data_IF_235567726751
#
_entry.id   IF_235567726751
#
_cell.length_a   1.000
_cell.length_b   1.000
_cell.length_c   1.000
_cell.angle_alpha   90.00
_cell.angle_beta   90.00
_cell.angle_gamma   90.00
#
_symmetry.space_group_name_H-M   'P 1'
#
loop_
_entity.id
_entity.type
_entity.pdbx_description
1 polymer ?
#
# COMPACT_ATOMS: atom_id res chain seq x y z
N UNK A 1 -24.33 -18.47 -13.62
CA UNK A 1 -25.30 -18.46 -12.41
C UNK A 1 -27.00 -18.25 -13.20
N UNK A 2 -27.05 -17.35 -14.15
CA UNK A 2 -27.95 -17.00 -15.00
C UNK A 2 -28.24 -17.54 -15.88
N UNK A 3 -27.49 -18.08 -16.83
CA UNK A 3 -28.04 -19.15 -17.82
C UNK A 3 -28.76 -20.61 -17.10
N UNK A 4 -27.87 -20.86 -16.18
CA UNK A 4 -28.60 -22.23 -16.01
C UNK A 4 -29.93 -21.99 -15.44
N UNK A 5 -29.76 -21.18 -14.50
CA UNK A 5 -31.62 -20.58 -13.75
C UNK A 5 -32.50 -20.50 -14.97
N UNK A 6 -31.94 -19.51 -15.76
CA UNK A 6 -32.69 -19.08 -17.56
C UNK A 6 -32.90 -20.41 -17.72
N UNK A 7 -32.25 -21.57 -18.10
CA UNK A 7 -32.49 -22.77 -18.58
C UNK A 7 -33.65 -23.78 -17.47
N UNK A 8 -33.72 -23.80 -16.91
CA UNK A 8 -34.51 -24.42 -15.89
C UNK A 8 -35.91 -23.83 -15.95
N UNK A 9 -36.34 -22.38 -15.99
CA UNK A 9 -37.31 -21.73 -15.72
C UNK A 9 -38.01 -21.49 -17.48
N UNK A 10 -37.00 -21.67 -18.75
CA UNK A 10 -37.67 -21.88 -19.66
C UNK A 10 -38.24 -22.71 -20.45
N UNK A 11 -38.71 -23.81 -19.37
CA UNK A 11 -39.33 -24.65 -19.50
C UNK A 11 -40.33 -24.82 -20.84
N UNK A 12 -41.34 -23.52 -20.13
CA UNK A 12 -42.65 -23.09 -20.67
C UNK A 12 -42.40 -21.97 -21.74
N UNK A 13 -42.76 -21.79 -22.65
CA UNK A 13 -43.22 -21.10 -23.76
C UNK A 13 -43.46 -19.91 -23.50
N UNK A 14 -44.57 -20.17 -22.85
CA UNK A 14 -45.48 -18.98 -22.20
C UNK A 14 -44.15 -18.04 -20.73
N UNK A 15 -43.74 -18.59 -20.12
CA UNK A 15 -43.09 -17.80 -19.03
C UNK A 15 -41.84 -17.26 -20.22
N UNK A 16 -41.07 -18.14 -21.14
CA UNK A 16 -40.15 -17.60 -21.97
C UNK A 16 -39.71 -15.81 -22.50
N UNK A 17 -41.41 -15.95 -23.33
CA UNK A 17 -41.44 -14.67 -23.43
C UNK A 17 -41.12 -12.93 -22.11
N UNK A 18 -42.02 -13.38 -21.27
CA UNK A 18 -42.52 -12.51 -20.03
C UNK A 18 -40.94 -12.58 -19.69
N UNK A 19 -40.39 -13.41 -19.16
CA UNK A 19 -38.63 -13.73 -18.60
C UNK A 19 -37.73 -12.93 -19.91
N UNK A 20 -38.20 -13.35 -20.49
CA UNK A 20 -36.85 -12.68 -21.78
C UNK A 20 -37.12 -10.81 -21.57
N UNK A 21 -38.72 -10.37 -21.33
CA UNK A 21 -38.81 -9.01 -21.37
C UNK A 21 -38.75 -8.46 -20.21
N UNK A 22 -38.44 -9.16 -19.03
CA UNK A 22 -38.35 -9.06 -18.01
C UNK A 22 -36.66 -8.81 -17.45
N UNK A 23 -35.91 -10.00 -18.00
CA UNK A 23 -34.34 -9.60 -18.30
C UNK A 23 -33.66 -8.40 -18.87
N UNK A 24 -34.47 -8.17 -20.20
CA UNK A 24 -33.96 -7.42 -20.59
C UNK A 24 -33.96 -5.70 -20.15
N UNK A 25 -35.36 -5.33 -19.38
CA UNK A 25 -35.53 -4.34 -18.49
C UNK A 25 -35.01 -3.96 -17.19
N UNK A 26 -35.01 -5.44 -16.61
CA UNK A 26 -33.93 -5.37 -15.06
C UNK A 26 -33.19 -6.01 -14.99
N UNK A 27 -32.35 -6.38 -15.96
CA UNK A 27 -30.96 -6.90 -15.76
C UNK A 27 -30.08 -6.68 -16.15
N UNK A 28 -28.97 -6.44 -15.86
CA UNK A 28 -27.42 -5.69 -16.80
C UNK A 28 -27.12 -7.05 -17.59
N UNK A 29 -27.04 -7.16 -18.83
CA UNK A 29 -26.35 -7.97 -19.46
C UNK A 29 -24.79 -8.02 -18.55
N UNK A 30 -24.67 -9.52 -19.01
CA UNK A 30 -23.14 -9.96 -18.53
C UNK A 30 -21.87 -9.14 -19.32
N UNK A 31 -21.86 -8.87 -20.46
CA UNK A 31 -21.37 -7.55 -21.16
C UNK A 31 -20.80 -6.49 -20.29
N UNK A 32 -21.89 -6.11 -19.53
CA UNK A 32 -21.57 -4.69 -18.63
C UNK A 32 -20.31 -5.09 -17.88
N UNK A 33 -20.44 -6.40 -17.21
CA UNK A 33 -19.32 -6.88 -16.08
C UNK A 33 -18.30 -7.23 -16.97
N UNK A 34 -17.78 -7.27 -18.06
CA UNK A 34 -16.70 -7.57 -18.76
C UNK A 34 -15.53 -7.06 -18.19
N UNK A 35 -15.38 -5.68 -17.94
CA UNK A 35 -14.23 -5.14 -17.50
C UNK A 35 -14.17 -5.51 -15.86
N UNK A 36 -14.92 -6.29 -15.38
CA UNK A 36 -14.25 -6.81 -13.74
C UNK A 36 -13.43 -8.24 -13.80
N UNK A 37 -12.24 -7.95 -13.16
CA UNK A 37 -11.70 -9.52 -12.92
C UNK A 37 -12.36 -10.63 -12.64
N UNK A 38 -11.94 -11.73 -13.02
CA UNK A 38 -12.47 -13.42 -12.43
C UNK A 38 -12.63 -13.11 -11.45
N UNK A 39 -11.20 -12.66 -10.62
CA UNK A 39 -10.79 -13.11 -9.26
C UNK A 39 -9.76 -11.87 -8.86
N UNK A 40 -9.62 -11.76 -7.08
CA UNK A 40 -8.35 -10.69 -7.04
C UNK A 40 -8.94 -9.89 -5.87
N UNK A 41 -8.28 -8.69 -5.80
CA UNK A 41 -8.45 -7.12 -5.02
C UNK A 41 -9.67 -6.82 -5.98
N UNK A 42 -9.74 -6.32 -7.15
CA UNK A 42 -11.00 -5.83 -7.90
C UNK A 42 -12.24 -6.20 -7.05
N UNK A 43 -12.86 -7.31 -7.49
CA UNK A 43 -14.19 -8.03 -7.54
C UNK A 43 -14.25 -7.34 -6.40
N UNK A 44 -13.19 -8.31 -5.02
CA UNK A 44 -13.42 -7.82 -3.70
C UNK A 44 -13.87 -6.63 -3.13
N UNK A 45 -13.16 -5.70 -3.66
CA UNK A 45 -13.43 -4.77 -3.61
C UNK A 45 -15.09 -3.66 -4.11
N UNK A 46 -14.96 -4.12 -5.40
CA UNK A 46 -16.49 -3.97 -5.99
C UNK A 46 -17.82 -4.64 -4.82
N UNK A 47 -17.51 -5.93 -4.75
CA UNK A 47 -18.68 -6.32 -3.48
C UNK A 47 -18.63 -5.45 -2.80
N UNK A 48 -17.77 -5.57 -2.00
CA UNK A 48 -17.92 -4.53 -0.62
C UNK A 48 -18.16 -3.51 -0.82
N UNK A 49 -18.13 -2.82 -1.91
CA UNK A 49 -18.81 -1.11 -2.23
C UNK A 49 -19.74 -1.35 -2.60
N UNK A 50 -20.39 -2.60 -3.37
CA UNK A 50 -21.79 -2.84 -3.77
C UNK A 50 -22.66 -2.81 -2.67
N UNK A 51 -22.22 -3.74 -1.73
CA UNK A 51 -23.21 -3.56 -0.39
C UNK A 51 -23.23 -2.72 0.19
N UNK A 52 -22.29 -1.85 0.55
CA UNK A 52 -22.42 -0.43 1.19
C UNK A 52 -23.29 0.13 1.01
N UNK A 53 -23.24 0.46 -0.64
CA UNK A 53 -23.93 1.69 -1.54
C UNK A 53 -25.27 1.21 -1.92
N UNK A 54 -25.65 -0.44 -1.67
CA UNK A 54 -27.00 -0.71 -2.19
C UNK A 54 -27.35 -1.42 -0.83
N UNK A 55 -26.81 -0.77 0.55
CA UNK A 55 -27.79 -1.23 1.56
C UNK A 55 -28.07 -2.11 1.82
N UNK A 56 -27.70 -3.73 0.65
CA UNK A 56 -28.15 -5.22 1.49
C UNK A 56 -26.77 -6.11 1.57
N UNK A 57 -27.35 -6.63 2.80
CA UNK A 57 -26.60 -7.70 3.06
C UNK A 57 -26.89 -9.20 3.19
N UNK A 58 -26.69 -9.80 2.17
CA UNK A 58 -27.05 -11.09 1.77
C UNK A 58 -26.46 -11.92 2.41
N UNK A 59 -26.99 -12.44 3.88
CA UNK A 59 -26.50 -13.43 4.64
C UNK A 59 -26.64 -15.16 4.00
N UNK A 60 -27.08 -15.23 2.91
CA UNK A 60 -27.48 -16.67 2.69
C UNK A 60 -25.80 -17.12 2.40
N UNK A 61 -25.72 -18.12 3.00
CA UNK A 61 -24.97 -19.48 2.40
C UNK A 61 -24.30 -19.67 1.05
N UNK A 62 -25.17 -19.83 0.24
CA UNK A 62 -25.29 -20.15 -1.30
C UNK A 62 -24.63 -18.52 -1.69
N UNK A 63 -24.78 -17.51 -0.74
CA UNK A 63 -24.08 -16.65 -1.33
C UNK A 63 -22.52 -16.18 -1.45
N UNK A 64 -22.64 -16.91 0.10
CA UNK A 64 -21.01 -16.80 0.45
C UNK A 64 -20.48 -17.60 -0.06
N UNK A 65 -20.69 -18.99 -0.82
CA UNK A 65 -20.16 -19.85 -1.83
C UNK A 65 -19.72 -19.18 -2.81
N UNK A 66 -20.37 -18.24 -3.40
CA UNK A 66 -19.85 -17.59 -5.32
C UNK A 66 -18.73 -16.84 -5.03
N UNK A 67 -18.02 -17.02 -6.14
CA UNK A 67 -16.83 -15.88 -6.60
C UNK A 67 -17.24 -14.32 -6.41
N UNK A 68 -16.68 -13.52 -5.97
CA UNK A 68 -16.93 -11.97 -5.66
C UNK A 68 -17.23 -11.58 -6.85
N UNK A 69 -16.80 -11.54 -7.99
CA UNK A 69 -17.88 -11.74 -9.39
C UNK A 69 -18.79 -11.97 -9.35
N UNK A 70 -19.29 -12.98 -9.07
CA UNK A 70 -20.83 -13.70 -8.96
C UNK A 70 -21.72 -13.17 -7.92
N UNK A 71 -20.97 -12.91 -6.76
CA UNK A 71 -21.44 -12.04 -5.64
C UNK A 71 -22.20 -10.66 -6.07
N UNK A 72 -21.10 -9.97 -6.95
CA UNK A 72 -21.53 -8.56 -7.13
C UNK A 72 -22.53 -8.43 -8.40
N UNK A 73 -22.99 -9.56 -9.35
CA UNK A 73 -24.36 -10.05 -10.05
C UNK A 73 -25.06 -10.00 -9.33
N UNK A 74 -25.11 -11.20 -8.38
CA UNK A 74 -25.57 -11.07 -7.58
C UNK A 74 -26.72 -9.92 -6.60
N UNK A 75 -25.71 -9.29 -6.52
CA UNK A 75 -26.20 -7.85 -5.70
C UNK A 75 -27.12 -6.98 -6.99
N UNK A 76 -26.50 -6.91 -7.55
CA UNK A 76 -27.02 -5.77 -8.88
C UNK A 76 -28.79 -6.82 -9.17
N UNK A 77 -28.48 -7.90 -9.80
CA UNK A 77 -29.98 -9.08 -10.14
C UNK A 77 -31.03 -8.24 -9.28
N UNK A 78 -30.90 -8.56 -7.44
CA UNK A 78 -31.05 -8.41 -5.99
C UNK A 78 -31.72 -7.06 -6.08
N UNK A 79 -30.78 -5.86 -6.43
CA UNK A 79 -31.03 -4.53 -6.82
C UNK A 79 -32.92 -3.98 -7.30
N UNK A 80 -33.89 -3.73 -6.67
CA UNK A 80 -35.00 -3.29 -7.21
C UNK A 80 -35.02 -1.81 -7.51
N UNK A 81 -34.45 -1.97 -8.66
CA UNK A 81 -33.92 -0.71 -9.26
C UNK A 81 -33.95 -1.10 -10.59
N UNK A 82 -34.48 0.58 -11.36
CA UNK A 82 -33.93 0.35 -13.10
C UNK A 82 -32.95 0.33 -13.50
N UNK A 83 -33.04 -0.17 -14.89
CA UNK A 83 -32.31 -0.74 -15.47
C UNK A 83 -30.86 0.56 -15.68
N UNK A 84 -31.86 1.54 -15.89
CA UNK A 84 -30.57 3.03 -15.80
C UNK A 84 -29.90 2.96 -14.74
N UNK A 85 -30.54 3.23 -13.45
CA UNK A 85 -30.34 3.21 -12.40
C UNK A 85 -28.81 2.55 -11.85
N UNK A 86 -29.41 0.86 -12.40
CA UNK A 86 -28.21 0.02 -12.22
C UNK A 86 -26.82 0.05 -13.04
N UNK A 87 -27.25 0.84 -14.28
CA UNK A 87 -26.19 0.81 -15.26
C UNK A 87 -25.23 2.49 -14.07
N UNK A 88 -25.65 3.12 -14.03
CA UNK A 88 -25.39 4.37 -13.41
C UNK A 88 -24.52 4.23 -12.15
N UNK A 89 -25.09 3.08 -11.34
CA UNK A 89 -24.12 2.85 -9.93
C UNK A 89 -23.43 1.80 -10.71
N UNK A 90 -23.36 1.45 -11.81
CA UNK A 90 -21.98 0.45 -12.08
C UNK A 90 -21.26 1.49 -12.27
N UNK A 91 -21.41 2.37 -13.27
CA UNK A 91 -20.37 3.55 -14.08
C UNK A 91 -20.08 4.20 -12.68
N UNK A 92 -20.55 4.52 -11.58
CA UNK A 92 -20.28 4.86 -10.30
C UNK A 92 -18.57 4.15 -9.95
N UNK A 93 -19.29 2.57 -9.47
CA UNK A 93 -18.33 1.79 -9.08
C UNK A 93 -16.91 1.84 -9.90
N UNK A 94 -16.87 1.38 -11.38
CA UNK A 94 -16.52 1.90 -12.12
C UNK A 94 -15.33 3.17 -11.84
N UNK A 95 -15.74 4.30 -12.03
CA UNK A 95 -15.45 5.30 -11.90
C UNK A 95 -14.20 5.10 -10.61
N UNK A 96 -15.27 5.08 -9.31
CA UNK A 96 -14.66 5.14 -8.04
C UNK A 96 -13.16 3.65 -7.93
N UNK A 97 -13.57 3.05 -8.70
CA UNK A 97 -12.12 1.81 -8.85
C UNK A 97 -10.91 2.61 -9.51
N UNK A 98 -11.17 2.96 -10.79
CA UNK A 98 -10.02 4.16 -11.33
C UNK A 98 -9.53 4.83 -10.30
N UNK A 99 -10.37 5.58 -9.50
CA UNK A 99 -9.86 6.94 -8.32
C UNK A 99 -8.93 5.82 -7.77
N UNK A 100 -9.36 4.99 -7.06
CA UNK A 100 -8.30 3.91 -6.09
C UNK A 100 -6.47 3.02 -6.91
N UNK A 101 -7.33 2.89 -8.27
CA UNK A 101 -5.76 2.77 -8.70
C UNK A 101 -4.75 3.67 -8.57
N UNK A 102 -5.57 5.43 -9.02
CA UNK A 102 -4.51 6.18 -9.04
C UNK A 102 -4.36 6.64 -7.71
N UNK A 103 -4.52 6.59 -6.52
CA UNK A 103 -3.96 6.88 -5.30
C UNK A 103 -3.52 5.38 -4.78
N UNK A 104 -3.32 3.95 -5.23
CA UNK A 104 -2.38 3.18 -5.28
C UNK A 104 -0.99 3.68 -5.77
N UNK A 105 -1.05 4.54 -6.75
CA UNK A 105 0.30 5.13 -7.35
C UNK A 105 1.31 5.64 -5.98
N UNK A 106 0.69 6.06 -4.52
CA UNK A 106 1.06 6.82 -3.66
C UNK A 106 1.78 5.69 -2.64
N UNK A 107 1.13 4.57 -2.86
CA UNK A 107 1.92 3.51 -2.25
C UNK A 107 3.25 2.71 -3.25
N UNK A 108 3.43 2.86 -4.80
CA UNK A 108 4.56 2.66 -5.34
C UNK A 108 5.99 2.64 -4.64
N UNK A 109 5.86 3.50 -3.29
CA UNK A 109 7.22 3.44 -2.44
C UNK A 109 7.67 2.64 -1.73
N UNK A 110 6.75 1.44 -1.60
CA UNK A 110 6.82 0.30 -0.87
C UNK A 110 7.24 -0.98 -1.50
N UNK A 111 7.08 -0.59 -3.02
CA UNK A 111 7.71 -1.63 -3.88
C UNK A 111 9.31 -1.73 -3.99
N UNK A 112 10.22 -1.24 -3.15
CA UNK A 112 11.66 -1.32 -3.37
C UNK A 112 11.67 -2.62 -2.40
N UNK A 113 13.43 -3.20 -2.35
CA UNK A 113 13.61 -4.10 -2.32
C UNK A 113 13.33 -4.38 -0.33
N UNK A 114 13.34 -3.13 0.36
CA UNK A 114 12.33 -3.25 1.92
C UNK A 114 11.10 -3.10 1.80
N UNK A 115 10.70 -3.72 1.24
CA UNK A 115 9.04 -3.99 1.11
C UNK A 115 8.48 -4.35 2.29
N UNK A 116 9.07 -5.10 2.78
CA UNK A 116 8.81 -5.98 3.86
C UNK A 116 9.23 -5.23 5.04
N UNK A 117 9.94 -4.74 5.19
CA UNK A 117 10.40 -3.73 6.75
C UNK A 117 9.68 -2.45 6.53
N UNK A 118 9.38 -2.01 5.68
CA UNK A 118 8.75 -0.72 5.62
C UNK A 118 7.16 -1.09 5.67
N UNK A 119 6.64 -2.25 5.15
CA UNK A 119 5.33 -2.85 5.84
C UNK A 119 4.66 -2.91 6.78
N UNK A 120 6.16 -3.69 7.82
CA UNK A 120 6.47 -3.80 9.11
C UNK A 120 6.32 -3.14 9.75
N UNK A 121 6.82 -1.68 9.06
CA UNK A 121 7.15 -0.23 9.80
C UNK A 121 6.02 0.36 9.91
N UNK A 122 5.20 0.28 8.51
CA UNK A 122 3.63 1.05 8.46
C UNK A 122 3.04 0.08 9.25
N UNK A 123 3.00 -1.18 9.24
CA UNK A 123 2.03 -1.24 10.68
C UNK A 123 2.20 -0.87 11.91
N UNK A 124 3.22 -0.88 12.16
CA UNK A 124 3.60 -0.61 13.79
C UNK A 124 2.94 0.91 13.97
N UNK A 125 2.89 1.64 12.75
CA UNK A 125 2.80 2.91 12.69
C UNK A 125 1.19 3.25 13.15
N UNK A 126 1.03 2.19 12.14
CA UNK A 126 -0.70 2.43 12.65
C UNK A 126 -1.37 1.95 13.72
N UNK A 127 -0.85 0.83 13.95
CA UNK A 127 -1.21 0.25 15.22
C UNK A 127 -1.36 1.50 16.92
N UNK A 128 0.03 2.91 16.61
CA UNK A 128 0.46 3.29 17.45
C UNK A 128 -0.66 4.01 17.60
N UNK A 129 -1.03 4.76 16.24
CA UNK A 129 -1.85 5.92 15.75
C UNK A 129 -3.36 5.62 15.13
N UNK A 130 -3.62 4.51 14.97
CA UNK A 130 -5.06 4.39 14.01
C UNK A 130 -5.59 2.79 15.31
N UNK A 131 -5.00 2.82 16.30
CA UNK A 131 -5.46 1.61 16.84
C UNK A 131 -6.55 0.95 16.71
N UNK A 132 -7.91 1.79 16.08
CA UNK A 132 -9.06 1.64 15.92
C UNK A 132 -9.03 0.75 14.56
N UNK A 133 -8.65 1.04 13.79
CA UNK A 133 -8.33 0.63 12.14
C UNK A 133 -7.90 -0.25 12.01
N UNK A 134 -6.71 -0.90 13.41
CA UNK A 134 -5.72 -2.39 13.66
C UNK A 134 -6.29 -3.42 14.00
N UNK A 135 -7.33 -3.07 15.28
CA UNK A 135 -8.05 -3.82 16.55
C UNK A 135 -8.53 -4.70 16.29
N UNK A 136 -8.99 -5.13 14.72
CA UNK A 136 -9.20 -6.66 14.15
C UNK A 136 -8.78 -6.83 13.16
N UNK A 137 -7.47 -6.08 12.07
CA UNK A 137 -6.89 -6.43 11.27
C UNK A 137 -5.58 -7.22 11.77
N UNK A 138 -5.31 -8.37 10.69
CA UNK A 138 -4.24 -8.89 11.04
C UNK A 138 -3.22 -8.10 10.36
N UNK A 139 -1.65 -8.07 10.80
CA UNK A 139 -0.61 -7.46 10.45
C UNK A 139 -0.29 -7.68 8.94
N UNK A 140 -0.40 -6.64 7.81
CA UNK A 140 0.43 -6.57 6.77
C UNK A 140 1.94 -6.67 6.71
N UNK A 141 2.19 -7.73 5.66
CA UNK A 141 3.82 -7.69 5.69
C UNK A 141 4.53 -7.30 4.06
N UNK A 142 3.45 -7.62 3.31
CA UNK A 142 3.41 -7.26 2.00
C UNK A 142 2.42 -5.78 1.22
N UNK A 143 2.66 -5.40 0.14
CA UNK A 143 2.14 -3.80 -0.43
C UNK A 143 0.39 -4.38 -0.45
N UNK A 144 0.77 -5.86 -1.33
CA UNK A 144 -0.83 -6.03 -1.90
C UNK A 144 -1.79 -6.23 -0.87
N UNK A 145 -1.53 -6.72 0.57
CA UNK A 145 -2.10 -7.10 2.19
C UNK A 145 -2.52 -5.52 2.69
N UNK A 146 -1.38 -4.38 2.26
CA UNK A 146 -1.80 -2.92 2.43
C UNK A 146 -2.79 -2.58 2.09
N UNK A 147 -2.68 -2.97 0.72
CA UNK A 147 -3.62 -2.01 -0.38
C UNK A 147 -4.90 -2.86 0.08
N UNK A 148 -5.27 -3.97 0.42
CA UNK A 148 -6.19 -4.69 0.31
C UNK A 148 -7.14 -4.45 2.06
N UNK A 149 -6.12 -3.88 2.72
CA UNK A 149 -6.37 -2.96 3.71
C UNK A 149 -6.97 -1.98 3.77
N UNK A 150 -6.23 -1.01 3.16
CA UNK A 150 -6.57 0.57 2.73
C UNK A 150 -7.99 0.96 2.11
N UNK A 151 -8.48 -0.70 1.29
CA UNK A 151 -9.50 -0.66 0.47
C UNK A 151 -10.66 -0.88 1.08
N UNK A 152 -10.69 -1.85 2.56
CA UNK A 152 -11.88 -2.03 3.31
C UNK A 152 -11.64 -0.62 4.70
N UNK A 153 -10.77 0.07 4.26
CA UNK A 153 -10.49 1.34 5.85
C UNK A 153 -11.55 2.12 4.84
N UNK A 154 -12.25 3.00 5.99
CA UNK A 154 -13.08 4.46 5.36
C UNK A 154 -12.20 5.26 5.04
N UNK A 155 -10.51 5.04 5.41
CA UNK A 155 -9.76 6.30 5.14
C UNK A 155 -9.86 6.83 3.74
N UNK A 156 -9.71 8.42 3.75
CA UNK A 156 -10.02 8.88 2.58
C UNK A 156 -8.73 9.31 1.51
N UNK A 157 -8.52 9.40 0.50
CA UNK A 157 -7.42 9.77 0.29
C UNK A 157 -5.94 10.66 0.40
N UNK A 158 -6.84 11.97 1.15
CA UNK A 158 -5.55 12.34 1.91
C UNK A 158 -5.03 12.12 3.07
N UNK A 159 -6.08 11.26 3.85
CA UNK A 159 -5.66 10.75 5.17
C UNK A 159 -4.63 9.78 4.76
N UNK A 160 -5.12 8.84 3.97
CA UNK A 160 -3.85 8.14 3.33
C UNK A 160 -2.44 8.40 2.65
N UNK A 161 -2.77 9.50 1.53
CA UNK A 161 -1.31 10.26 1.80
C UNK A 161 -0.61 11.07 3.04
N UNK A 162 -1.43 11.09 3.75
CA UNK A 162 -0.99 11.85 5.06
C UNK A 162 -0.40 10.52 5.94
N UNK A 163 -0.73 9.60 6.17
CA UNK A 163 -0.16 8.34 6.76
C UNK A 163 1.14 7.56 5.57
N UNK A 164 0.98 7.84 4.68
CA UNK A 164 2.30 7.69 3.91
C UNK A 164 3.30 9.05 4.09
N UNK A 165 3.52 9.63 4.04
CA UNK A 165 4.44 10.75 4.70
C UNK A 165 4.80 10.46 6.04
N UNK A 166 4.36 10.25 6.35
CA UNK A 166 4.67 10.44 8.16
C UNK A 166 5.79 8.81 8.45
N UNK A 167 5.34 7.97 7.91
CA UNK A 167 5.34 6.29 8.13
C UNK A 167 7.31 6.95 6.57
N UNK A 168 7.05 7.84 5.92
CA UNK A 168 8.39 7.64 4.92
C UNK A 168 9.28 8.39 5.66
N UNK A 169 8.43 9.66 6.59
CA UNK A 169 9.73 10.74 7.38
C UNK A 169 10.29 9.94 8.48
N UNK A 170 9.23 8.72 9.31
CA UNK A 170 9.81 7.84 10.49
C UNK A 170 11.06 6.88 9.72
N UNK A 171 10.89 6.27 8.63
CA UNK A 171 12.02 5.18 7.48
C UNK A 171 13.05 5.94 7.22
N UNK A 172 13.12 7.43 7.07
CA UNK A 172 14.42 7.96 6.92
C UNK A 172 15.13 8.52 8.27
N UNK A 173 14.03 9.02 9.41
CA UNK A 173 14.77 9.25 10.58
C UNK A 173 15.39 7.65 10.98
N UNK A 174 14.53 6.45 10.92
CA UNK A 174 15.79 4.83 11.17
C UNK A 174 16.81 4.56 10.45
N UNK A 175 16.49 4.83 9.19
CA UNK A 175 17.63 4.68 8.57
C UNK A 175 18.82 5.64 8.48
N UNK A 176 18.62 6.89 8.91
CA UNK A 176 19.26 8.46 9.38
C UNK A 176 20.18 7.90 10.77
N UNK A 177 19.37 6.77 11.82
CA UNK A 177 20.30 6.55 12.79
C UNK A 177 20.87 5.31 12.77
N UNK A 178 20.48 4.81 11.98
CA UNK A 178 21.18 3.44 11.55
C UNK A 178 22.71 3.80 10.84
N UNK A 179 22.48 4.92 10.26
CA UNK A 179 23.38 5.10 9.27
C UNK A 179 24.69 6.10 10.65
N UNK A 180 24.16 6.96 11.61
CA UNK A 180 24.57 7.36 12.44
C UNK A 180 25.58 6.36 13.46
N UNK A 181 24.91 5.27 14.13
CA UNK A 181 25.48 4.27 14.70
C UNK A 181 27.10 3.78 13.43
N UNK A 182 27.44 3.51 12.91
CA UNK A 182 28.50 3.60 12.03
C UNK A 182 29.54 4.61 12.12
N UNK A 183 28.40 5.69 11.91
CA UNK A 183 29.78 7.32 11.88
C UNK A 183 29.28 7.83 12.64
N UNK A 184 29.97 8.25 13.91
CA UNK A 184 29.89 9.75 14.72
C UNK A 184 30.47 10.77 14.45
N UNK A 185 30.11 11.57 14.31
CA UNK A 185 30.36 13.53 13.75
C UNK A 185 31.36 13.62 15.35
N UNK A 186 32.51 13.60 15.48
CA UNK A 186 33.67 14.37 16.07
C UNK A 186 33.61 15.94 15.66
N UNK A 187 33.67 17.09 16.39
CA UNK A 187 33.80 18.45 16.40
C UNK A 187 35.25 18.28 16.95
N UNK A 188 35.88 18.71 15.69
CA UNK A 188 37.44 19.24 16.59
C UNK A 188 37.44 20.35 16.14
N UNK A 189 38.17 21.49 17.60
CA UNK A 189 38.67 22.73 17.68
C UNK A 189 39.84 22.39 17.27
N UNK A 190 40.37 22.77 15.77
CA UNK A 190 41.81 23.01 15.35
C UNK A 190 42.32 24.38 15.41
N UNK A 191 43.28 25.03 15.74
CA UNK A 191 44.03 26.32 15.34
C UNK A 191 44.24 26.20 14.09
N UNK A 192 43.41 27.70 13.40
CA UNK A 192 44.04 27.96 12.23
C UNK A 192 44.88 27.80 11.88
N UNK A 193 46.48 27.88 11.93
CA UNK A 193 47.37 27.11 11.05
C UNK A 193 47.22 25.85 11.32
N UNK A 194 47.00 25.05 11.86
CA UNK A 194 46.52 23.41 11.96
C UNK A 194 45.74 22.81 10.70
N UNK A 195 44.34 23.44 10.29
CA UNK A 195 43.52 23.93 10.03
C UNK A 195 44.36 23.95 8.57
N UNK A 196 45.56 25.16 8.30
CA UNK A 196 45.51 25.38 6.72
C UNK A 196 46.21 24.29 6.54
N UNK A 197 47.23 23.47 7.48
CA UNK A 197 47.73 22.48 6.87
C UNK A 197 47.08 21.17 6.86
N UNK A 198 46.29 21.08 6.88
CA UNK A 198 44.89 19.91 6.96
C UNK A 198 44.63 20.25 5.15
N UNK A 199 44.44 21.52 5.07
CA UNK A 199 43.54 21.81 3.90
C UNK A 199 44.55 21.47 2.74
N UNK A 200 45.80 21.49 2.84
CA UNK A 200 47.10 21.52 2.35
C UNK A 200 47.37 20.16 1.92
N UNK A 201 47.18 19.47 2.80
CA UNK A 201 47.60 17.75 2.96
C UNK A 201 45.92 17.47 2.24
N UNK A 202 45.19 17.38 2.25
CA UNK A 202 43.74 17.22 1.71
C UNK A 202 44.17 17.31 0.31
N UNK A 203 44.46 18.83 -0.29
CA UNK A 203 44.63 19.05 -1.88
C UNK A 203 46.03 17.83 -1.92
N UNK A 204 47.03 18.33 -2.01
CA UNK A 204 48.09 17.87 -2.51
C UNK A 204 47.68 16.42 -2.62
N UNK A 205 47.29 15.78 -1.68
CA UNK A 205 46.84 13.97 -1.42
C UNK A 205 45.53 13.59 -2.81
N UNK A 206 44.53 14.99 -3.52
CA UNK A 206 43.28 14.85 -3.73
C UNK A 206 42.48 13.89 -2.77
N UNK A 207 42.82 14.09 -1.20
CA UNK A 207 41.84 13.42 -0.13
C UNK A 207 40.73 14.26 0.47
N UNK A 208 39.51 13.78 1.20
CA UNK A 208 39.05 14.29 2.06
C UNK A 208 39.68 14.65 3.12
N UNK A 209 39.32 15.79 4.20
CA UNK A 209 40.15 16.11 5.16
C UNK A 209 39.97 14.97 6.23
N UNK A 210 38.42 14.48 6.60
CA UNK A 210 38.10 13.09 7.15
C UNK A 210 38.72 12.39 6.77
N UNK A 211 39.36 11.64 5.60
CA UNK A 211 39.93 10.69 5.45
C UNK A 211 41.94 10.96 5.57
N UNK A 212 42.17 12.09 5.40
CA UNK A 212 43.39 12.55 5.64
C UNK A 212 43.65 11.94 7.21
N UNK A 213 42.79 12.71 8.13
CA UNK A 213 42.87 12.48 9.46
C UNK A 213 42.54 10.84 10.03
N UNK A 214 41.81 10.13 9.26
CA UNK A 214 41.32 8.92 9.38
C UNK A 214 42.96 8.00 9.13
N UNK A 215 43.34 8.22 8.08
CA UNK A 215 44.79 7.54 7.56
C UNK A 215 45.66 8.18 8.36
N UNK A 216 45.92 8.92 9.39
CA UNK A 216 47.29 9.85 10.23
C UNK A 216 46.53 9.44 11.62
N UNK A 217 45.40 8.92 11.98
CA UNK A 217 45.19 8.20 13.08
C UNK A 217 45.50 6.30 12.77
N UNK A 218 45.39 6.16 12.00
CA UNK A 218 45.40 4.58 11.48
C UNK A 218 47.11 4.11 11.25
N UNK A 219 47.52 5.68 10.62
CA UNK A 219 48.73 5.23 10.80
C UNK A 219 49.94 4.79 12.02
N UNK A 220 49.30 6.07 12.89
CA UNK A 220 49.48 6.31 14.13
C UNK A 220 50.07 5.08 15.24
N UNK A 221 48.38 4.17 14.95
CA UNK A 221 48.01 3.37 16.19
C UNK A 221 49.33 2.08 15.07
N UNK A 222 49.71 2.20 14.17
CA UNK A 222 50.37 0.78 13.84
C UNK A 222 51.64 1.03 13.33
N UNK A 223 52.22 2.58 13.29
CA UNK A 223 54.10 2.46 13.58
C UNK A 223 53.68 3.16 15.02
N UNK A 224 53.23 3.81 15.71
CA UNK A 224 53.53 5.08 17.03
C UNK A 224 54.90 5.79 16.93
N UNK A 225 54.89 6.30 15.62
CA UNK A 225 56.11 7.16 15.51
C UNK A 225 55.87 8.88 16.08
N UNK A 226 54.67 9.18 16.29
CA UNK A 226 54.62 10.70 16.75
C UNK A 226 53.68 10.77 17.91
N UNK A 227 53.26 9.91 18.40
CA UNK A 227 52.36 9.85 19.97
C UNK A 227 53.09 9.26 20.76
N UNK A 228 54.65 9.78 21.70
CA UNK A 228 54.81 8.58 22.49
C UNK A 228 54.17 7.58 23.70
N UNK A 229 54.10 6.36 24.05
CA UNK A 229 53.87 5.77 25.22
C UNK A 229 53.89 6.61 26.77
N UNK A 230 52.72 6.57 27.28
CA UNK A 230 53.01 7.33 28.53
C UNK A 230 54.16 5.92 29.27
N UNK A 231 54.46 6.28 30.12
CA UNK A 231 55.60 5.31 31.26
C UNK A 231 54.54 4.59 32.38
N UNK A 232 54.30 3.59 31.63
CA UNK A 232 53.78 1.94 32.53
C UNK A 232 53.70 2.59 34.24
N UNK A 233 52.91 2.90 34.63
CA UNK A 233 53.08 2.78 36.15
C UNK A 233 52.42 1.59 37.08
#
# INVERSE_FOLDING_TARGET
MRDEIYKVMSQEPALRWHLNDAKARTLLPEEAFKWIDKAGRQPKWLTAQAQKLLGKEVVSSVFQMLTDKAKLIALFDLWDESFDEKKRTLNQLSNSWNRQLKTDKLFSWFKDDDEHEKCALAWSWMEKNKSWLTWRAAPFTKLNEMLEFFDLSEASAEEKELYIEKIKRRWNTQKTREKATERKQYNFVLPISVNAVLDKLAEDRQLSRTRVLELLILGEEQHELYLPKPPST
#
